data_IF_639370532878
#
_entry.id   IF_639370532878
#
_cell.length_a   1.000
_cell.length_b   1.000
_cell.length_c   1.000
_cell.angle_alpha   90.00
_cell.angle_beta   90.00
_cell.angle_gamma   90.00
#
_symmetry.space_group_name_H-M   'P 1'
#
loop_
_entity.id
_entity.type
_entity.pdbx_description
1 polymer ?
#
# COMPACT_ATOMS: atom_id res chain seq x y z
N UNK A 1 -23.14 3.04 15.02
CA UNK A 1 -23.03 1.74 14.74
C UNK A 1 -21.77 1.63 14.58
N UNK A 2 -20.68 0.43 14.27
CA UNK A 2 -19.77 0.43 13.59
C UNK A 2 -19.36 0.11 12.53
N UNK A 3 -18.22 1.45 11.50
CA UNK A 3 -18.16 1.51 10.35
C UNK A 3 -17.14 0.65 10.05
N UNK A 4 -16.79 0.18 8.89
CA UNK A 4 -15.48 -0.31 8.47
C UNK A 4 -15.33 -0.21 7.19
N UNK A 5 -13.81 0.73 6.98
CA UNK A 5 -13.47 0.45 5.81
C UNK A 5 -12.09 -0.33 5.42
N UNK A 6 -12.04 -0.50 4.06
CA UNK A 6 -10.88 -1.05 3.77
C UNK A 6 -9.72 -0.18 2.85
N UNK A 7 -8.68 0.62 2.94
CA UNK A 7 -7.73 0.97 2.53
C UNK A 7 -6.68 0.49 1.32
N UNK A 8 -6.75 0.25 0.42
CA UNK A 8 -5.47 -0.02 0.12
C UNK A 8 -4.15 0.84 0.19
N UNK A 9 -3.10 0.90 0.24
CA UNK A 9 -1.69 1.32 0.38
C UNK A 9 -1.17 0.43 -0.50
N UNK A 10 -0.97 1.33 -1.84
CA UNK A 10 0.08 1.32 -2.83
C UNK A 10 1.19 1.40 -2.40
N UNK A 11 2.28 1.05 -2.88
CA UNK A 11 3.86 1.35 -2.58
C UNK A 11 4.53 1.14 -4.00
N UNK A 12 5.35 2.30 -4.39
CA UNK A 12 5.87 1.56 -5.53
C UNK A 12 7.74 1.41 -4.98
N UNK A 13 7.94 0.64 -6.24
CA UNK A 13 9.44 0.24 -5.80
C UNK A 13 10.23 0.74 -7.08
N UNK A 14 11.70 0.44 -7.13
CA UNK A 14 13.12 0.40 -8.61
C UNK A 14 13.27 2.11 -8.16
N UNK A 15 13.90 2.48 -8.68
CA UNK A 15 14.33 3.72 -8.77
C UNK A 15 13.44 4.95 -8.01
N UNK A 16 12.30 5.07 -8.78
CA UNK A 16 11.50 5.95 -7.88
C UNK A 16 11.02 5.37 -6.71
N UNK A 17 11.11 4.81 -6.08
CA UNK A 17 10.67 4.26 -4.64
C UNK A 17 11.86 4.54 -3.42
N UNK A 18 13.17 4.66 -4.33
CA UNK A 18 14.16 5.44 -3.62
C UNK A 18 13.67 7.04 -2.84
N UNK A 19 12.43 7.29 -3.77
CA UNK A 19 12.43 9.10 -3.37
C UNK A 19 11.07 8.94 -2.57
N UNK A 20 10.67 6.95 -2.35
CA UNK A 20 8.98 7.47 -1.66
C UNK A 20 9.28 6.21 -0.37
N UNK A 21 9.13 6.95 0.42
CA UNK A 21 9.44 6.28 2.00
C UNK A 21 8.15 5.78 2.00
N UNK A 22 8.51 4.22 2.01
CA UNK A 22 6.65 3.23 2.37
C UNK A 22 5.98 3.85 4.24
N UNK A 23 6.79 4.28 4.96
CA UNK A 23 6.84 5.07 5.94
C UNK A 23 6.08 6.32 6.18
N UNK A 24 6.35 6.65 5.10
CA UNK A 24 5.63 8.30 4.83
C UNK A 24 4.42 8.33 4.58
N UNK A 25 4.25 7.18 3.31
CA UNK A 25 2.84 7.01 2.73
C UNK A 25 1.95 6.31 3.62
N UNK A 26 2.16 5.71 4.71
CA UNK A 26 1.59 4.90 5.24
C UNK A 26 0.85 5.79 6.21
N UNK A 27 2.00 6.82 6.92
CA UNK A 27 1.70 8.08 8.17
C UNK A 27 0.96 8.98 7.61
N UNK A 28 0.91 9.39 6.26
CA UNK A 28 -0.22 10.32 5.55
C UNK A 28 -1.44 9.75 5.29
N UNK A 29 -1.60 8.34 4.97
CA UNK A 29 -2.84 7.74 4.56
C UNK A 29 -3.81 7.61 5.81
N UNK A 30 -2.40 7.22 7.24
CA UNK A 30 -3.44 6.91 8.40
C UNK A 30 -3.61 8.26 9.07
N UNK A 31 -3.43 9.62 8.82
CA UNK A 31 -3.12 10.65 9.59
C UNK A 31 -4.67 11.28 8.87
N UNK A 32 -4.70 10.84 7.24
CA UNK A 32 -6.20 11.59 6.35
C UNK A 32 -7.19 10.67 7.05
N UNK A 33 -7.27 9.57 7.82
CA UNK A 33 -8.11 8.41 7.73
C UNK A 33 -8.44 8.61 9.88
N UNK A 34 -7.41 8.90 10.08
CA UNK A 34 -7.53 9.37 11.63
C UNK A 34 -8.63 11.07 11.63
N UNK A 35 -8.14 11.93 11.06
CA UNK A 35 -9.02 13.07 10.68
C UNK A 35 -10.38 13.32 10.39
N UNK A 36 -10.33 11.41 9.55
CA UNK A 36 -11.99 11.76 9.58
C UNK A 36 -12.58 10.62 10.56
N UNK A 37 -12.33 10.63 11.57
CA UNK A 37 -12.56 9.66 12.73
C UNK A 37 -12.68 7.82 12.71
N UNK A 38 -11.58 8.23 11.68
CA UNK A 38 -11.36 5.91 11.85
C UNK A 38 -10.25 6.08 12.65
N UNK A 39 -10.41 4.93 12.76
CA UNK A 39 -9.10 4.05 13.97
C UNK A 39 -8.54 3.00 12.97
N UNK A 40 -7.47 2.74 13.06
CA UNK A 40 -6.80 1.50 12.55
C UNK A 40 -6.85 0.51 13.32
N UNK A 41 -7.38 -0.87 12.39
CA UNK A 41 -7.59 -2.22 13.29
C UNK A 41 -6.41 -2.88 13.02
N UNK A 42 -6.30 -3.29 11.67
CA UNK A 42 -5.87 -4.15 11.32
C UNK A 42 -5.08 -3.88 9.99
N UNK A 43 -3.88 -4.24 9.59
CA UNK A 43 -2.98 -4.38 8.30
C UNK A 43 -2.87 -5.91 7.62
N UNK A 44 -3.71 -6.27 6.78
CA UNK A 44 -3.96 -7.38 5.70
C UNK A 44 -2.42 -6.85 5.26
N UNK A 45 -1.17 -7.78 5.58
CA UNK A 45 0.06 -8.17 4.50
C UNK A 45 -0.53 -8.71 3.14
N UNK A 46 0.50 -8.28 2.30
CA UNK A 46 0.21 -8.76 1.01
C UNK A 46 0.63 -9.89 0.85
N UNK A 47 -0.42 -10.86 0.10
CA UNK A 47 -0.18 -12.40 -0.14
C UNK A 47 -0.33 -12.24 -1.89
N UNK A 48 1.40 -12.04 -2.31
CA UNK A 48 1.47 -12.38 -3.78
C UNK A 48 1.57 -13.46 -4.73
N UNK A 49 0.91 -13.84 -5.72
CA UNK A 49 0.44 -14.78 -6.13
C UNK A 49 2.14 -14.90 -7.34
N UNK A 50 2.39 -16.00 -7.55
CA UNK A 50 4.17 -16.34 -7.79
C UNK A 50 3.49 -15.74 -9.67
N UNK A 51 2.45 -15.51 -10.41
CA UNK A 51 2.21 -14.72 -11.75
C UNK A 51 2.74 -13.25 -11.66
N UNK A 52 2.52 -12.71 -10.17
CA UNK A 52 2.87 -11.39 -10.07
C UNK A 52 4.67 -11.19 -9.84
N UNK A 53 5.31 -12.02 -9.75
CA UNK A 53 6.75 -12.50 -9.77
C UNK A 53 7.17 -11.67 -11.30
N UNK A 54 6.75 -12.93 -12.12
CA UNK A 54 6.28 -12.27 -13.34
C UNK A 54 6.09 -10.88 -13.73
N UNK A 55 5.16 -10.81 -13.61
CA UNK A 55 4.96 -9.48 -14.25
C UNK A 55 5.82 -8.52 -13.57
N UNK A 56 6.25 -8.30 -12.49
CA UNK A 56 6.94 -7.80 -11.84
C UNK A 56 8.65 -7.79 -12.00
N UNK A 57 8.93 -9.04 -12.57
CA UNK A 57 10.33 -8.89 -13.57
C UNK A 57 10.31 -8.50 -14.89
N UNK A 58 9.09 -8.43 -15.37
CA UNK A 58 8.88 -7.62 -16.92
C UNK A 58 9.03 -6.17 -17.13
N UNK A 59 8.35 -5.91 -16.04
CA UNK A 59 7.96 -4.30 -15.52
C UNK A 59 9.40 -3.82 -15.59
N UNK A 60 10.60 -4.41 -14.34
CA UNK A 60 11.75 -4.15 -14.22
C UNK A 60 12.40 -4.21 -15.46
N UNK A 61 12.54 -5.20 -16.49
CA UNK A 61 12.86 -5.05 -17.56
C UNK A 61 12.93 -4.22 -18.47
N UNK A 62 11.44 -4.02 -18.91
CA UNK A 62 11.09 -3.27 -19.59
C UNK A 62 11.47 -1.26 -19.11
N UNK A 63 11.24 -1.25 -17.91
CA UNK A 63 10.94 0.20 -17.08
C UNK A 63 12.54 0.16 -17.02
N UNK A 64 13.71 -0.51 -17.52
CA UNK A 64 15.35 -0.28 -17.02
C UNK A 64 15.37 -0.13 -15.54
N UNK A 65 14.79 -1.22 -14.40
CA UNK A 65 14.93 -1.11 -13.37
C UNK A 65 14.13 0.50 -12.49
N UNK A 66 13.57 1.39 -13.46
CA UNK A 66 13.36 3.28 -13.20
C UNK A 66 11.69 2.34 -12.44
N UNK A 67 10.62 1.66 -12.73
CA UNK A 67 9.23 1.05 -11.76
C UNK A 67 9.18 0.38 -11.67
N UNK A 68 9.01 -0.09 -10.59
CA UNK A 68 8.46 -2.09 -10.14
C UNK A 68 7.33 -1.81 -9.40
N UNK A 69 6.38 -2.29 -9.77
CA UNK A 69 4.94 -2.39 -8.78
C UNK A 69 5.13 -3.02 -7.69
N UNK A 70 5.12 -2.81 -6.57
CA UNK A 70 5.08 -3.48 -5.27
C UNK A 70 4.00 -4.09 -4.28
N UNK A 71 3.73 -4.67 -4.40
CA UNK A 71 2.71 -5.93 -3.40
C UNK A 71 2.17 -4.91 -2.58
N UNK A 72 0.64 -4.64 -2.30
CA UNK A 72 0.06 -3.62 -1.92
C UNK A 72 -1.01 -3.97 -0.24
N UNK A 73 -0.18 -2.99 0.57
CA UNK A 73 -1.08 -3.74 1.83
C UNK A 73 -2.22 -3.04 2.51
N UNK A 74 -3.38 -4.14 2.45
CA UNK A 74 -4.89 -3.53 2.75
C UNK A 74 -4.77 -3.51 4.61
N UNK A 75 -5.31 -1.85 4.71
CA UNK A 75 -5.24 -1.62 5.77
C UNK A 75 -7.07 -1.39 6.49
N UNK A 76 -7.01 -1.99 7.13
CA UNK A 76 -8.96 -2.18 8.01
C UNK A 76 -8.86 -0.88 9.06
N UNK A 77 -9.90 -0.23 9.40
CA UNK A 77 -10.02 1.15 9.55
C UNK A 77 -11.37 0.90 10.56
N UNK A 78 -11.94 1.72 11.10
CA UNK A 78 -13.00 1.32 12.19
C UNK A 78 -13.39 2.68 12.50
N UNK A 79 -14.80 3.03 12.71
CA UNK A 79 -15.60 4.47 12.93
C UNK A 79 -16.52 4.13 14.02
N UNK A 80 -16.33 4.43 15.34
CA UNK A 80 -17.61 4.26 15.94
C UNK A 80 -18.78 5.74 15.49
N UNK A 81 -19.73 5.44 14.59
CA UNK A 81 -20.83 5.82 14.49
C UNK A 81 -22.31 6.23 15.92
#
# INVERSE_FOLDING_TARGET
MKKNIAVNINLKGGFLGLFSSPKNIIKNTLENCNNQGYHFVYALPPNPNPLFFIVQVLCLAFTLGIYCPVPSYIMILEKDE
#
